data_IF_222219786812
#
_entry.id   IF_222219786812
#
_cell.length_a   1.000
_cell.length_b   1.000
_cell.length_c   1.000
_cell.angle_alpha   90.00
_cell.angle_beta   90.00
_cell.angle_gamma   90.00
#
_symmetry.space_group_name_H-M   'P 1'
#
loop_
_entity.id
_entity.type
_entity.pdbx_description
1 polymer ?
#
# COMPACT_ATOMS: atom_id res chain seq x y z
N UNK A 1 -21.58 23.37 -38.77
CA UNK A 1 -20.87 22.85 -37.12
C UNK A 1 -19.43 22.63 -37.06
N UNK A 2 -18.64 23.51 -37.03
CA UNK A 2 -17.40 23.92 -36.76
C UNK A 2 -16.69 22.80 -36.05
N UNK A 3 -15.80 21.21 -36.23
CA UNK A 3 -15.38 21.03 -34.90
C UNK A 3 -14.42 21.73 -33.76
N UNK A 4 -15.21 22.08 -32.66
CA UNK A 4 -13.95 22.62 -31.81
C UNK A 4 -12.60 22.56 -31.42
N UNK A 5 -11.57 23.00 -31.70
CA UNK A 5 -10.24 22.06 -31.45
C UNK A 5 -10.27 21.60 -30.48
N UNK A 6 -10.38 20.00 -30.20
CA UNK A 6 -10.15 19.47 -28.71
C UNK A 6 -9.05 19.89 -27.63
N UNK A 7 -8.87 20.26 -26.96
CA UNK A 7 -7.63 20.89 -26.24
C UNK A 7 -6.15 19.71 -25.77
N UNK A 8 -5.45 19.94 -26.23
CA UNK A 8 -4.09 18.96 -26.41
C UNK A 8 -4.39 18.86 -24.10
N UNK A 9 -4.73 17.61 -23.71
CA UNK A 9 -4.11 17.49 -22.12
C UNK A 9 -2.96 17.54 -21.57
N UNK A 10 -3.09 19.00 -21.04
CA UNK A 10 -1.67 19.22 -20.37
C UNK A 10 -1.52 18.00 -19.43
N UNK A 11 0.62 17.39 -19.77
CA UNK A 11 1.12 16.15 -19.38
C UNK A 11 0.98 16.31 -17.55
N UNK A 12 0.71 15.56 -17.40
CA UNK A 12 0.64 15.51 -16.14
C UNK A 12 2.15 15.39 -15.27
N UNK A 13 1.97 16.44 -13.47
CA UNK A 13 2.95 16.82 -13.06
C UNK A 13 4.16 15.79 -12.79
N UNK A 14 5.72 15.81 -12.58
CA UNK A 14 6.29 14.58 -12.29
C UNK A 14 6.53 14.61 -10.87
N UNK A 15 6.34 15.41 -10.30
CA UNK A 15 6.36 15.24 -9.14
C UNK A 15 4.97 16.65 -7.87
N UNK A 16 4.73 15.57 -7.12
CA UNK A 16 3.65 16.89 -5.67
C UNK A 16 4.18 16.37 -5.05
N UNK A 17 4.68 17.61 -3.84
CA UNK A 17 4.87 17.46 -2.35
C UNK A 17 6.03 16.35 -1.77
N UNK A 18 7.37 16.63 -3.03
CA UNK A 18 8.38 15.91 -2.88
C UNK A 18 8.57 13.86 -2.66
N UNK A 19 6.68 13.97 -3.31
CA UNK A 19 6.70 12.90 -4.34
C UNK A 19 7.20 12.58 -5.73
N UNK A 20 7.65 11.52 -6.66
CA UNK A 20 7.91 11.46 -7.36
C UNK A 20 6.75 10.53 -8.34
N UNK A 21 5.95 11.21 -8.89
CA UNK A 21 4.69 10.29 -9.95
C UNK A 21 4.56 9.85 -11.03
N UNK A 22 4.43 8.24 -10.41
CA UNK A 22 4.86 7.25 -11.49
C UNK A 22 3.76 6.88 -12.04
N UNK A 23 3.51 6.99 -13.84
CA UNK A 23 2.01 6.52 -14.36
C UNK A 23 2.23 4.94 -14.32
N UNK A 24 1.27 4.04 -13.93
CA UNK A 24 1.26 2.91 -14.58
C UNK A 24 0.14 2.49 -15.64
N UNK A 25 0.11 2.19 -16.59
CA UNK A 25 -0.80 1.77 -17.83
C UNK A 25 -1.77 0.75 -17.49
N UNK A 26 -2.83 1.04 -17.33
CA UNK A 26 -4.08 -0.27 -16.51
C UNK A 26 -4.28 -0.96 -18.46
N UNK A 27 -4.17 -2.40 -18.24
CA UNK A 27 -4.41 -3.31 -19.37
C UNK A 27 -5.92 -3.08 -19.57
N UNK A 28 -6.17 -2.85 -21.10
CA UNK A 28 -7.49 -2.51 -22.22
C UNK A 28 -8.51 -3.93 -21.36
N UNK A 29 -9.55 -3.65 -20.78
CA UNK A 29 -10.72 -4.56 -20.25
C UNK A 29 -11.84 -4.58 -21.84
N UNK A 30 -12.11 -5.48 -21.96
CA UNK A 30 -13.37 -5.71 -22.75
C UNK A 30 -14.82 -5.40 -22.05
N UNK A 31 -15.21 -4.68 -22.78
CA UNK A 31 -16.65 -3.94 -21.80
C UNK A 31 -16.52 -2.96 -21.43
N UNK A 32 -14.93 -1.94 -21.25
CA UNK A 32 -14.69 -0.13 -21.08
C UNK A 32 -14.72 0.45 -22.22
N UNK A 33 -15.46 1.34 -22.35
CA UNK A 33 -15.29 2.39 -23.49
C UNK A 33 -13.55 2.55 -24.14
N UNK A 34 -13.43 2.26 -25.62
CA UNK A 34 -11.84 2.82 -26.10
C UNK A 34 -11.03 3.90 -25.12
N UNK A 35 -11.54 4.84 -24.98
CA UNK A 35 -10.73 5.67 -24.22
C UNK A 35 -10.44 5.59 -22.96
N UNK A 36 -10.68 4.38 -22.12
CA UNK A 36 -10.16 3.75 -21.05
C UNK A 36 -8.87 2.81 -21.54
N UNK A 37 -9.18 2.47 -22.86
CA UNK A 37 -7.57 1.57 -23.27
C UNK A 37 -5.78 2.41 -22.70
N UNK A 38 -6.28 3.35 -22.85
CA UNK A 38 -5.22 4.54 -22.50
C UNK A 38 -5.33 4.69 -20.76
N UNK A 39 -5.98 4.48 -19.74
CA UNK A 39 -6.05 4.88 -18.46
C UNK A 39 -5.20 4.45 -18.01
N UNK A 40 -4.62 5.82 -17.39
CA UNK A 40 -3.19 5.56 -16.52
C UNK A 40 -3.90 5.56 -14.86
N UNK A 41 -3.25 4.50 -14.18
CA UNK A 41 -3.15 4.54 -12.67
C UNK A 41 -1.92 5.34 -11.77
N UNK A 42 -1.59 6.74 -10.90
CA UNK A 42 -0.47 7.29 -10.60
C UNK A 42 -0.23 6.88 -9.29
N UNK A 43 0.47 6.09 -9.15
CA UNK A 43 1.65 5.94 -7.58
C UNK A 43 2.48 7.08 -7.82
N UNK A 44 2.22 7.29 -6.34
CA UNK A 44 3.56 8.29 -5.22
C UNK A 44 4.20 7.70 -4.74
N UNK A 45 5.57 8.09 -5.25
CA UNK A 45 7.11 7.08 -5.05
C UNK A 45 7.62 8.14 -3.97
N UNK A 46 8.03 8.33 -2.66
CA UNK A 46 9.68 8.64 -2.05
C UNK A 46 10.50 8.30 -0.95
N UNK A 47 11.57 8.37 -0.85
CA UNK A 47 12.13 7.93 0.14
C UNK A 47 11.35 8.26 1.45
N UNK A 48 11.54 6.57 2.05
CA UNK A 48 10.85 6.09 3.51
C UNK A 48 11.72 7.28 4.85
N UNK A 49 11.18 8.16 5.14
CA UNK A 49 11.59 9.19 6.08
C UNK A 49 10.63 9.38 6.92
N UNK A 50 10.62 8.31 8.18
CA UNK A 50 9.67 7.99 9.15
C UNK A 50 10.11 8.98 9.98
N UNK A 51 9.42 9.49 11.10
CA UNK A 51 9.70 10.68 12.26
C UNK A 51 10.82 9.70 13.29
N UNK A 52 10.58 8.48 13.38
CA UNK A 52 11.50 7.44 13.73
C UNK A 52 12.12 6.68 13.33
N UNK A 53 13.62 6.93 13.21
CA UNK A 53 14.23 6.25 12.12
C UNK A 53 14.61 4.63 12.69
N UNK A 54 13.81 3.42 11.15
CA UNK A 54 13.67 2.48 12.12
C UNK A 54 15.23 2.29 11.13
N UNK A 55 15.76 0.57 11.06
CA UNK A 55 16.87 -0.38 10.76
C UNK A 55 16.68 -0.11 9.23
N UNK A 56 15.40 -0.13 8.82
CA UNK A 56 14.97 -0.60 7.52
C UNK A 56 14.91 1.01 6.20
N UNK A 57 15.08 2.00 7.56
CA UNK A 57 14.29 3.46 7.13
C UNK A 57 15.37 3.87 5.96
N UNK A 58 16.41 3.65 5.37
CA UNK A 58 17.55 4.13 4.77
C UNK A 58 17.64 3.44 3.20
N UNK A 59 16.70 2.19 3.47
CA UNK A 59 17.00 1.25 2.11
C UNK A 59 15.49 1.20 1.88
N UNK A 60 14.54 1.74 2.21
CA UNK A 60 12.86 1.97 1.86
C UNK A 60 12.20 2.92 1.51
N UNK A 61 11.61 2.72 0.80
CA UNK A 61 10.50 3.81 -0.25
C UNK A 61 9.16 3.93 0.49
N UNK A 62 8.19 5.12 0.27
CA UNK A 62 7.71 5.39 0.57
C UNK A 62 6.29 5.49 -0.37
N UNK A 63 5.19 4.30 -0.43
CA UNK A 63 4.30 4.27 -2.00
C UNK A 63 3.27 4.91 -1.41
N UNK A 64 2.46 6.01 -2.20
CA UNK A 64 0.91 5.84 -1.72
C UNK A 64 0.15 5.63 -3.16
N UNK A 65 -0.78 5.86 -2.95
CA UNK A 65 -2.01 5.34 -3.57
C UNK A 65 -1.41 3.87 -4.58
N UNK A 66 -1.29 2.88 -3.40
CA UNK A 66 -1.48 1.70 -4.45
C UNK A 66 -2.62 0.78 -5.02
N UNK A 67 -2.72 0.30 -6.45
CA UNK A 67 -3.88 -0.20 -6.80
C UNK A 67 -4.29 -1.45 -5.90
N UNK A 68 -5.33 -1.56 -5.89
CA UNK A 68 -6.04 -2.64 -5.32
C UNK A 68 -5.84 -4.00 -5.07
N UNK A 69 -5.35 -4.31 -6.06
CA UNK A 69 -4.97 -5.53 -6.24
C UNK A 69 -3.09 -5.79 -6.27
N UNK A 70 -2.71 -5.06 -5.54
CA UNK A 70 -1.11 -4.81 -5.42
C UNK A 70 -0.69 -5.87 -4.17
N UNK A 71 -0.12 -6.35 -5.18
CA UNK A 71 0.14 -7.80 -4.64
C UNK A 71 2.10 -7.09 -3.98
N UNK A 72 3.13 -8.02 -2.87
CA UNK A 72 4.20 -8.23 -2.88
C UNK A 72 4.66 -8.44 -4.30
N UNK A 73 4.33 -9.53 -5.12
CA UNK A 73 4.76 -10.15 -6.13
C UNK A 73 5.00 -9.17 -7.11
N UNK A 74 3.74 -8.60 -7.27
CA UNK A 74 3.66 -7.23 -8.48
C UNK A 74 4.24 -6.41 -8.00
N UNK A 75 4.70 -5.68 -7.14
CA UNK A 75 5.62 -4.85 -6.83
C UNK A 75 7.70 -5.15 -7.16
N UNK A 76 7.80 -6.59 -6.64
CA UNK A 76 8.86 -7.03 -7.08
C UNK A 76 9.08 -7.16 -8.38
N UNK A 77 8.18 -7.92 -9.25
CA UNK A 77 8.42 -7.76 -10.87
C UNK A 77 7.94 -6.21 -11.22
N UNK A 78 7.61 -5.28 -11.13
CA UNK A 78 7.59 -3.82 -11.44
C UNK A 78 8.83 -2.83 -11.52
N UNK A 79 9.73 -3.82 -9.62
CA UNK A 79 11.00 -2.87 -9.33
C UNK A 79 12.17 -3.39 -10.13
N UNK A 80 11.76 -5.19 -10.60
CA UNK A 80 13.07 -5.70 -10.52
C UNK A 80 12.91 -5.49 -12.44
N UNK A 81 11.62 -5.72 -13.07
CA UNK A 81 11.88 -5.85 -14.69
C UNK A 81 11.57 -4.56 -15.74
N UNK A 82 10.99 -3.53 -14.84
CA UNK A 82 10.69 -2.09 -15.25
C UNK A 82 11.20 -1.20 -14.83
N UNK A 83 11.77 -0.99 -13.42
CA UNK A 83 12.28 -0.33 -12.93
C UNK A 83 14.10 -0.19 -12.14
N UNK A 84 14.61 -1.12 -13.36
CA UNK A 84 15.77 -1.05 -13.41
C UNK A 84 16.36 -1.84 -12.37
N UNK A 85 15.98 -2.92 -11.97
CA UNK A 85 16.04 -4.47 -11.63
C UNK A 85 16.53 -4.59 -10.37
N UNK A 86 15.88 -3.52 -9.28
CA UNK A 86 15.83 -3.46 -7.70
C UNK A 86 15.18 -4.72 -7.53
N UNK A 87 16.23 -5.06 -6.27
CA UNK A 87 15.73 -6.30 -5.43
C UNK A 87 14.84 -5.80 -4.28
N UNK A 88 13.61 -6.60 -4.22
CA UNK A 88 13.03 -5.49 -2.85
C UNK A 88 13.23 -7.07 -1.74
N UNK A 89 13.31 -6.67 -0.59
CA UNK A 89 13.33 -7.90 0.48
C UNK A 89 11.66 -7.87 1.12
N UNK A 90 10.79 -6.84 1.72
CA UNK A 90 9.40 -7.56 1.30
C UNK A 90 8.37 -5.91 1.56
N UNK A 91 7.38 -5.81 1.63
CA UNK A 91 6.67 -4.90 1.77
C UNK A 91 5.52 -4.66 2.55
N UNK A 92 5.91 -3.76 3.19
CA UNK A 92 4.72 -3.36 4.30
C UNK A 92 3.90 -2.74 3.97
N UNK A 93 2.45 -2.91 4.61
CA UNK A 93 1.33 -2.58 3.93
C UNK A 93 0.45 -1.81 4.58
N UNK A 94 0.26 -1.08 4.82
CA UNK A 94 -0.86 -0.30 5.80
C UNK A 94 -1.99 -0.64 6.20
N UNK A 95 -3.41 -1.13 5.31
CA UNK A 95 -4.19 -2.10 5.95
C UNK A 95 -4.75 -3.27 4.36
N UNK A 96 -4.71 -4.36 5.07
CA UNK A 96 -5.84 -5.00 4.04
C UNK A 96 -7.05 -5.01 4.64
N UNK A 97 -8.39 -5.48 3.20
CA UNK A 97 -9.06 -5.18 3.23
C UNK A 97 -10.07 -6.81 3.20
N UNK A 98 -10.59 -7.09 3.42
CA UNK A 98 -10.88 -7.46 5.37
C UNK A 98 -9.65 -6.97 5.69
N UNK A 99 -10.15 -6.01 7.03
CA UNK A 99 -8.95 -5.76 7.71
C UNK A 99 -8.25 -7.39 8.86
N UNK A 100 -7.16 -7.77 9.34
CA UNK A 100 -6.78 -8.65 9.70
C UNK A 100 -7.49 -8.82 11.25
N UNK A 101 -8.63 -10.04 11.63
CA UNK A 101 -9.32 -9.85 12.76
C UNK A 101 -8.13 -9.78 14.03
N UNK A 102 -7.96 -8.70 14.97
CA UNK A 102 -7.32 -8.15 15.55
C UNK A 102 -7.40 -9.13 16.77
N UNK A 103 -6.69 -10.39 16.78
CA UNK A 103 -6.75 -11.12 17.89
C UNK A 103 -6.71 -10.38 19.46
N UNK A 104 -8.22 -10.09 19.76
CA UNK A 104 -8.01 -9.53 21.39
C UNK A 104 -7.09 -10.67 22.37
N UNK A 105 -5.72 -10.41 22.56
CA UNK A 105 -5.38 -11.64 23.49
C UNK A 105 -6.00 -11.71 24.99
N UNK A 106 -6.69 -12.95 24.98
CA UNK A 106 -7.60 -12.71 26.41
C UNK A 106 -6.47 -12.59 27.59
N UNK A 107 -6.62 -11.82 28.49
CA UNK A 107 -5.65 -11.76 29.30
C UNK A 107 -6.14 -12.87 30.22
N UNK A 108 -5.56 -14.10 30.00
CA UNK A 108 -5.16 -15.56 30.76
C UNK A 108 -4.28 -14.59 32.27
N UNK A 109 -4.98 -15.26 33.44
CA UNK A 109 -4.36 -14.60 34.76
C UNK A 109 -3.31 -15.49 34.96
N UNK A 110 -2.12 -14.73 35.32
CA UNK A 110 -1.28 -15.03 36.03
C UNK A 110 0.08 -14.38 35.77
N UNK A 111 0.53 -13.46 37.07
CA UNK A 111 1.77 -13.36 37.63
C UNK A 111 2.22 -11.96 36.31
N UNK A 112 2.47 -10.50 36.73
CA UNK A 112 3.08 -9.63 36.67
C UNK A 112 2.44 -8.02 36.76
N UNK A 113 2.88 -7.67 37.99
CA UNK A 113 2.44 -6.28 38.47
C UNK A 113 2.74 -5.13 37.53
N UNK A 114 1.98 -4.17 36.59
CA UNK A 114 2.04 -3.05 36.30
C UNK A 114 0.90 -2.15 35.82
N UNK A 115 0.77 -1.83 37.42
CA UNK A 115 -0.56 -1.28 37.49
C UNK A 115 -0.71 0.35 36.46
N UNK A 116 -1.98 0.21 35.82
CA UNK A 116 -2.23 1.73 35.15
C UNK A 116 -3.62 1.91 35.73
N UNK A 117 -3.93 2.34 36.79
CA UNK A 117 -5.15 3.08 37.48
C UNK A 117 -5.78 3.85 36.54
N UNK A 118 -7.27 3.44 36.63
CA UNK A 118 -8.28 3.95 35.89
C UNK A 118 -8.42 5.25 35.26
N UNK A 119 -9.01 5.68 34.22
CA UNK A 119 -10.13 7.17 34.04
C UNK A 119 -10.84 6.71 33.38
N UNK A 120 -11.93 6.67 34.31
CA UNK A 120 -13.34 6.39 33.90
C UNK A 120 -13.82 7.85 33.35
N UNK A 121 -13.42 7.99 32.18
CA UNK A 121 -15.40 8.68 31.59
C UNK A 121 -16.19 8.49 30.33
N UNK A 122 -17.44 8.29 30.94
CA UNK A 122 -18.57 8.38 29.93
C UNK A 122 -18.75 6.84 28.87
N UNK A 123 -19.93 6.18 29.20
CA UNK A 123 -20.89 5.09 28.23
C UNK A 123 -21.32 5.98 26.76
N UNK A 124 -21.77 4.92 25.76
CA UNK A 124 -23.05 5.61 25.20
C UNK A 124 -22.19 5.65 23.74
N UNK A 125 -21.95 4.75 22.22
CA UNK A 125 -22.91 4.32 21.49
C UNK A 125 -22.21 3.35 21.08
N UNK A 126 -23.00 1.88 20.77
CA UNK A 126 -22.68 0.79 20.23
C UNK A 126 -21.55 0.44 19.47
N UNK A 127 -20.37 -0.11 20.08
CA UNK A 127 -19.60 -0.82 19.73
C UNK A 127 -19.65 -2.60 20.20
N UNK A 128 -21.02 -2.63 20.43
CA UNK A 128 -21.30 -3.99 20.68
C UNK A 128 -22.60 -5.16 19.76
N UNK A 129 -22.86 -4.66 18.84
CA UNK A 129 -23.94 -4.77 17.54
C UNK A 129 -23.20 -5.12 16.31
N UNK A 130 -21.99 -5.05 16.02
CA UNK A 130 -21.30 -6.08 14.59
C UNK A 130 -20.45 -7.57 15.74
N UNK A 131 -20.70 -7.68 17.06
CA UNK A 131 -20.07 -9.07 17.88
C UNK A 131 -21.42 -9.75 17.59
N UNK A 132 -21.48 -10.17 16.38
CA UNK A 132 -22.48 -11.73 15.93
C UNK A 132 -21.79 -12.17 14.94
N UNK A 133 -20.44 -12.86 15.19
CA UNK A 133 -20.91 -14.34 15.70
C UNK A 133 -19.05 -15.15 16.03
N UNK A 134 -18.51 -15.10 17.23
CA UNK A 134 -18.86 -16.18 17.97
C UNK A 134 -17.58 -17.37 17.89
N UNK A 135 -16.75 -16.98 16.67
CA UNK A 135 -15.13 -17.83 16.83
C UNK A 135 -14.52 -17.06 16.92
N UNK A 136 -13.85 -16.80 18.10
CA UNK A 136 -12.17 -16.37 18.31
C UNK A 136 -11.47 -17.32 17.20
N UNK A 137 -11.10 -17.06 15.92
CA UNK A 137 -10.32 -17.57 15.46
C UNK A 137 -8.81 -17.75 16.17
N UNK A 138 -8.35 -18.73 17.14
CA UNK A 138 -6.82 -19.15 17.58
C UNK A 138 -6.17 -19.04 16.46
N UNK A 139 -4.79 -18.57 16.38
CA UNK A 139 -3.95 -19.15 15.35
C UNK A 139 -3.85 -19.91 14.57
N UNK A 140 -4.28 -20.73 15.66
CA UNK A 140 -3.57 -22.69 15.48
C UNK A 140 -5.16 -22.99 14.94
N UNK A 141 -6.31 -22.09 14.83
CA UNK A 141 -7.85 -22.51 14.19
C UNK A 141 -7.77 -21.78 13.10
N UNK A 142 -7.15 -20.74 12.97
CA UNK A 142 -7.67 -20.13 11.75
C UNK A 142 -7.83 -20.81 10.43
N UNK A 143 -8.59 -20.57 9.59
CA UNK A 143 -8.37 -21.17 8.22
C UNK A 143 -7.33 -20.76 7.50
N UNK A 144 -7.16 -21.60 6.63
CA UNK A 144 -5.93 -20.99 5.41
C UNK A 144 -7.03 -19.42 5.10
N UNK A 145 -5.99 -18.69 4.59
CA UNK A 145 -6.94 -17.73 3.68
C UNK A 145 -7.00 -17.98 2.16
N UNK A 146 -8.34 -18.35 1.66
CA UNK A 146 -8.62 -18.89 0.66
C UNK A 146 -8.14 -17.86 -0.77
N UNK A 147 -7.88 -16.40 -0.53
CA UNK A 147 -6.86 -15.90 -1.72
C UNK A 147 -5.25 -15.77 -1.55
N UNK A 148 -4.61 -16.52 -2.49
CA UNK A 148 -3.37 -16.02 -2.40
C UNK A 148 -2.59 -14.73 -1.65
N UNK A 149 -3.67 -13.50 -2.38
CA UNK A 149 -3.56 -12.16 -2.05
C UNK A 149 -4.61 -11.24 -1.29
N UNK A 150 -4.53 -10.66 -0.22
CA UNK A 150 -5.57 -9.68 0.19
C UNK A 150 -5.54 -8.62 -0.33
N UNK A 151 -6.60 -7.72 -0.72
CA UNK A 151 -7.04 -6.71 -1.44
C UNK A 151 -6.86 -5.71 -0.70
N UNK A 152 -6.27 -4.58 -1.08
CA UNK A 152 -6.14 -2.78 -0.33
C UNK A 152 -7.09 -2.16 -0.86
N UNK A 153 -6.91 -1.26 0.40
CA UNK A 153 -8.32 -0.04 0.46
C UNK A 153 -7.81 0.75 -0.84
N UNK A 154 -8.41 1.35 -1.17
CA UNK A 154 -8.73 2.48 -2.04
C UNK A 154 -7.80 3.23 -1.90
N UNK A 155 -6.33 3.99 -2.80
CA UNK A 155 -5.92 4.75 -1.84
C UNK A 155 -4.82 4.57 -0.89
N UNK A 156 -4.68 3.34 -0.37
CA UNK A 156 -3.71 2.96 0.16
C UNK A 156 -2.60 3.11 0.18
N UNK A 157 -1.41 2.47 1.04
CA UNK A 157 0.09 3.44 1.11
C UNK A 157 1.02 1.85 1.87
N UNK A 158 2.05 2.10 1.26
CA UNK A 158 2.78 0.75 1.26
C UNK A 158 4.56 1.36 1.59
N UNK A 159 5.27 0.75 2.18
CA UNK A 159 6.56 0.76 2.55
C UNK A 159 7.27 -0.26 1.85
N UNK A 160 8.14 0.03 0.53
CA UNK A 160 8.98 -1.10 0.20
C UNK A 160 10.44 -1.03 0.26
N UNK A 161 10.90 -2.26 1.47
CA UNK A 161 12.01 -2.68 1.65
C UNK A 161 13.06 -2.97 0.94
N UNK A 162 14.33 -2.74 0.82
CA UNK A 162 14.68 -2.96 -0.36
C UNK A 162 15.98 -3.82 0.08
N UNK A 163 16.75 -5.11 -0.42
CA UNK A 163 17.57 -6.17 0.07
C UNK A 163 18.99 -4.78 0.55
N UNK A 164 19.10 -3.90 -0.53
CA UNK A 164 19.95 -3.01 0.24
C UNK A 164 19.88 -1.18 -0.56
N UNK A 165 20.87 -0.49 0.37
CA UNK A 165 20.55 0.79 -0.21
C UNK A 165 20.86 1.16 -1.13
N UNK A 166 21.63 0.67 -2.10
CA UNK A 166 22.23 0.71 -3.85
C UNK A 166 20.94 0.39 -4.45
N UNK A 167 20.16 -0.69 -4.29
CA UNK A 167 18.89 -1.12 -4.89
C UNK A 167 17.73 -0.14 -4.06
N UNK A 168 17.95 0.30 -3.57
CA UNK A 168 16.98 1.41 -2.88
C UNK A 168 17.38 3.17 -3.81
N UNK A 169 18.44 3.38 -3.67
CA UNK A 169 19.11 4.13 -5.03
C UNK A 169 18.63 3.87 -5.99
N UNK A 170 18.89 2.77 -6.58
CA UNK A 170 18.95 2.33 -8.20
C UNK A 170 17.23 2.52 -8.42
N UNK A 171 16.31 1.94 -7.71
CA UNK A 171 14.74 2.07 -7.84
C UNK A 171 14.67 3.50 -8.02
N UNK A 172 14.84 4.70 -7.14
CA UNK A 172 14.82 5.91 -7.61
C UNK A 172 15.25 6.48 -8.71
N UNK A 173 16.56 5.82 -9.40
CA UNK A 173 16.99 6.37 -10.19
C UNK A 173 16.22 5.75 -11.48
N UNK A 174 15.70 4.88 -11.23
CA UNK A 174 14.78 4.04 -12.41
C UNK A 174 13.70 4.94 -12.68
N UNK A 175 12.80 5.24 -11.38
CA UNK A 175 11.41 5.61 -11.35
C UNK A 175 11.96 7.22 -12.20
N UNK A 176 12.73 7.81 -11.53
CA UNK A 176 13.00 9.19 -12.59
C UNK A 176 13.22 9.02 -13.81
N UNK A 177 13.58 7.87 -14.18
CA UNK A 177 13.87 7.85 -15.43
C UNK A 177 12.60 7.86 -16.17
N UNK A 178 11.78 6.62 -15.93
CA UNK A 178 10.53 6.23 -16.37
C UNK A 178 9.78 7.44 -16.55
N UNK A 179 9.79 8.33 -14.95
CA UNK A 179 9.08 9.78 -15.25
C UNK A 179 9.77 10.87 -16.07
N UNK A 180 10.78 10.79 -16.25
CA UNK A 180 11.33 11.32 -17.66
C UNK A 180 10.81 11.59 -19.44
N UNK A 181 10.88 9.83 -19.35
CA UNK A 181 10.35 9.15 -20.81
C UNK A 181 9.05 9.46 -21.09
N UNK A 182 8.09 9.02 -19.83
CA UNK A 182 6.84 9.26 -20.15
C UNK A 182 5.83 8.16 -20.04
#
# INVERSE_FOLDING_TARGET
>A
MSPQPTKTAKPPPKTVADFTVLPLTLPPLPGLPDQCSVAKHYIYIKPHTPSVPTASSDRSLFIANLPPDASETSLRTLFSSQLGGSMIERVDFDASVPAEPLHKRWKSEAGGTAAVQGKKRKRGVDDKEIVAEGVVEDAESALPPLWSSGIRRSGSAGVVVFVDGKSARGAVRGVQRVVKEG
#
